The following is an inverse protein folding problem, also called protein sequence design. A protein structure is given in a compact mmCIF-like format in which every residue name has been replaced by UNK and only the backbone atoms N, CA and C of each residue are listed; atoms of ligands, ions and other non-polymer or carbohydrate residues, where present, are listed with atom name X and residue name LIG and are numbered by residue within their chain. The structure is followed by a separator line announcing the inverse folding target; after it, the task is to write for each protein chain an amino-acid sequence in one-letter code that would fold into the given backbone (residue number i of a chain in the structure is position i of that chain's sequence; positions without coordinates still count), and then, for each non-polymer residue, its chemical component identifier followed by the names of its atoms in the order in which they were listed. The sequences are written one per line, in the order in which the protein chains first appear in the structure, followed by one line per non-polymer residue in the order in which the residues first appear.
data_IF_452876598600
#
_entry.id   IF_452876598600
#
_cell.length_a   1.000
_cell.length_b   1.000
_cell.length_c   1.000
_cell.angle_alpha   90.00
_cell.angle_beta   90.00
_cell.angle_gamma   90.00
#
_symmetry.space_group_name_H-M   'P 1'
#
loop_
_entity.id
_entity.type
_entity.pdbx_description
1 polymer ?
#
# COMPACT_ATOMS: atom_id res chain seq x y z
N UNK A 1 5.71 -9.04 11.42
CA UNK A 1 6.33 -10.53 11.07
C UNK A 1 6.48 -10.24 9.35
N UNK A 2 7.84 -10.71 8.71
CA UNK A 2 7.92 -10.84 7.78
C UNK A 2 6.86 -11.12 6.43
N UNK A 3 6.02 -12.25 6.87
CA UNK A 3 5.78 -12.77 6.26
C UNK A 3 4.41 -11.42 5.86
N UNK A 4 3.87 -11.05 6.82
CA UNK A 4 2.91 -9.63 7.22
C UNK A 4 3.06 -8.98 6.45
N UNK A 5 4.70 -8.45 6.03
CA UNK A 5 5.05 -7.21 4.83
C UNK A 5 5.32 -7.76 4.10
N UNK A 6 5.32 -8.76 3.52
CA UNK A 6 5.38 -9.25 2.21
C UNK A 6 4.30 -9.19 1.35
N UNK A 7 3.28 -10.15 2.10
CA UNK A 7 1.63 -9.88 1.68
C UNK A 7 1.31 -8.75 1.39
N UNK A 8 1.12 -7.69 2.51
CA UNK A 8 1.11 -6.18 2.51
C UNK A 8 1.66 -5.75 1.41
N UNK A 9 2.87 -5.81 1.31
CA UNK A 9 3.76 -5.34 -0.36
C UNK A 9 3.70 -5.72 -1.30
N UNK A 10 2.63 -6.73 -1.43
CA UNK A 10 2.65 -7.65 -2.90
C UNK A 10 1.39 -7.02 -3.07
N UNK A 11 0.50 -6.11 -2.49
CA UNK A 11 -0.44 -5.36 -2.58
C UNK A 11 -0.97 -4.28 -3.02
N UNK A 12 0.41 -3.65 -3.11
CA UNK A 12 0.31 -2.22 -2.85
C UNK A 12 0.69 -2.02 -4.81
N UNK A 13 0.11 -0.65 -4.91
CA UNK A 13 0.08 0.09 -6.50
C UNK A 13 1.53 1.17 -6.16
N UNK A 14 1.67 1.50 -5.33
CA UNK A 14 2.96 2.25 -4.63
C UNK A 14 3.15 2.60 -3.61
N UNK A 15 4.61 2.71 -3.17
CA UNK A 15 4.73 2.88 -2.00
C UNK A 15 5.46 4.39 -1.44
N UNK A 16 5.36 4.99 -0.13
CA UNK A 16 5.54 5.90 0.20
C UNK A 16 7.04 5.79 1.38
N UNK A 17 7.96 5.67 0.83
CA UNK A 17 9.25 5.39 1.47
C UNK A 17 10.04 6.62 2.57
N UNK A 18 9.90 6.51 3.96
CA UNK A 18 9.70 7.09 5.09
C UNK A 18 11.59 7.67 5.30
N UNK A 19 12.36 8.27 5.26
CA UNK A 19 13.64 7.97 5.71
C UNK A 19 14.05 9.39 6.65
N UNK A 20 14.61 9.40 7.81
CA UNK A 20 15.28 9.95 8.84
C UNK A 20 16.36 11.25 8.28
N UNK A 21 15.52 12.27 7.71
CA UNK A 21 17.11 13.60 7.56
C UNK A 21 17.85 13.86 8.16
N UNK A 22 17.95 13.52 9.44
CA UNK A 22 18.92 13.11 10.69
C UNK A 22 19.88 12.17 10.89
N UNK A 23 19.51 10.87 10.07
CA UNK A 23 20.26 9.82 10.68
C UNK A 23 20.24 9.19 9.00
N UNK A 24 19.55 9.38 7.68
CA UNK A 24 19.96 8.91 6.49
C UNK A 24 19.52 8.00 6.38
N UNK A 25 19.72 6.73 5.15
CA UNK A 25 19.26 5.69 4.94
C UNK A 25 19.79 4.65 5.75
N UNK A 26 18.92 4.24 6.54
CA UNK A 26 19.01 3.17 7.82
C UNK A 26 19.40 1.67 6.78
N UNK A 27 20.03 0.49 7.37
CA UNK A 27 19.85 -0.93 6.88
C UNK A 27 18.57 -1.25 7.18
N UNK A 28 17.51 -0.78 7.51
CA UNK A 28 15.96 -0.77 7.23
C UNK A 28 15.70 -0.65 6.40
N UNK A 29 16.04 0.60 5.64
CA UNK A 29 15.94 1.24 4.47
C UNK A 29 15.83 0.71 3.30
N UNK A 30 17.06 0.08 3.08
CA UNK A 30 17.67 -0.10 2.24
C UNK A 30 16.64 -2.13 1.90
N UNK A 31 16.09 -2.83 3.48
CA UNK A 31 15.78 -3.92 3.31
C UNK A 31 14.28 -3.64 2.64
N UNK A 32 13.66 -2.06 2.86
CA UNK A 32 12.41 -2.21 2.62
C UNK A 32 12.69 -1.88 0.97
N UNK A 33 13.43 -1.07 0.97
CA UNK A 33 13.50 -0.66 -0.44
C UNK A 33 13.64 -2.25 -1.55
N UNK A 34 14.84 -3.37 -1.59
CA UNK A 34 15.00 -4.39 -1.64
C UNK A 34 13.54 -5.33 -1.69
N UNK A 35 12.73 -5.10 -0.37
CA UNK A 35 11.36 -5.97 -0.42
C UNK A 35 10.35 -5.48 -1.50
N UNK A 36 10.63 -4.03 -1.52
CA UNK A 36 8.97 -3.71 -2.75
C UNK A 36 9.37 -3.94 -3.96
N UNK A 37 10.86 -3.76 -4.81
CA UNK A 37 11.01 -4.40 -5.81
C UNK A 37 10.98 -6.13 -5.98
N UNK A 38 11.13 -6.95 -4.89
CA UNK A 38 11.03 -8.58 -4.91
C UNK A 38 9.55 -8.35 -5.45
N UNK A 39 9.34 -7.86 -4.37
CA UNK A 39 7.29 -7.81 -4.08
C UNK A 39 6.33 -7.53 -5.74
N UNK A 40 7.18 -6.28 -6.41
CA UNK A 40 6.86 -5.63 -7.66
C UNK A 40 6.25 -4.86 -7.67
N UNK A 41 6.45 -3.63 -6.13
CA UNK A 41 5.79 -2.52 -6.27
C UNK A 41 6.08 -1.48 -6.90
N UNK A 42 5.32 -1.09 -7.75
CA UNK A 42 6.05 -0.40 -9.47
C UNK A 42 6.76 1.14 -8.95
N UNK A 43 6.12 1.56 -8.06
CA UNK A 43 6.61 3.58 -8.03
C UNK A 43 7.06 3.73 -6.34
N UNK A 44 7.72 3.96 -5.97
CA UNK A 44 8.32 4.54 -4.99
C UNK A 44 8.21 6.56 -4.64
N UNK A 45 7.87 6.99 -3.71
CA UNK A 45 7.81 8.40 -3.56
C UNK A 45 8.52 8.81 -2.18
N UNK A 46 9.06 9.36 -2.23
CA UNK A 46 10.01 9.36 -0.67
C UNK A 46 9.46 10.67 -0.15
N UNK A 47 9.68 10.51 1.23
CA UNK A 47 9.37 11.62 2.49
C UNK A 47 10.84 11.53 3.44
N UNK A 48 11.45 12.53 3.24
CA UNK A 48 12.47 12.57 4.52
C UNK A 48 12.05 13.41 5.53
N UNK A 49 11.66 12.50 6.52
CA UNK A 49 11.18 13.12 7.83
C UNK A 49 12.09 13.95 8.95
N UNK A 50 11.65 14.16 9.81
CA UNK A 50 12.75 15.34 11.24
C UNK A 50 13.73 15.94 10.52
N UNK A 51 13.16 17.08 9.59
CA UNK A 51 13.85 17.93 8.63
C UNK A 51 14.08 18.95 9.53
N UNK A 52 12.79 18.92 10.75
CA UNK A 52 13.09 19.71 11.76
C UNK A 52 14.59 19.71 12.80
N UNK A 53 15.13 18.76 12.91
CA UNK A 53 16.23 18.06 13.28
C UNK A 53 17.54 18.61 12.54
N UNK A 54 18.00 18.89 11.33
CA UNK A 54 18.83 19.40 10.62
C UNK A 54 18.88 20.81 10.07
N UNK A 55 19.76 21.66 10.35
CA UNK A 55 20.12 22.78 10.26
C UNK A 55 21.00 23.48 8.96
N UNK A 56 21.34 22.32 8.82
CA UNK A 56 22.71 22.32 7.53
C UNK A 56 21.85 21.86 6.23
N UNK A 57 22.00 22.86 5.36
CA UNK A 57 20.67 22.24 3.85
C UNK A 57 22.35 21.78 3.48
N UNK A 58 23.40 21.68 4.09
CA UNK A 58 24.30 20.97 2.70
C UNK A 58 23.97 19.23 2.82
N UNK A 59 23.57 18.78 4.58
CA UNK A 59 23.37 17.36 5.14
C UNK A 59 22.23 17.06 4.48
N UNK A 60 20.94 17.58 4.58
CA UNK A 60 19.86 17.88 3.75
C UNK A 60 20.20 17.12 2.07
N UNK A 61 21.14 17.89 1.85
CA UNK A 61 21.26 17.46 -0.01
C UNK A 61 21.92 16.20 -0.18
N UNK A 62 22.95 15.76 0.57
CA UNK A 62 24.03 14.70 1.31
C UNK A 62 22.88 13.19 0.87
N UNK A 63 21.93 13.38 2.39
CA UNK A 63 21.04 12.56 2.47
C UNK A 63 19.91 12.15 1.15
N UNK A 64 19.68 13.29 0.28
CA UNK A 64 19.07 13.27 -0.77
C UNK A 64 19.75 12.38 -1.84
N UNK A 65 20.95 12.77 -1.77
CA UNK A 65 21.63 11.98 -2.89
C UNK A 65 21.99 10.01 -2.70
N UNK A 66 22.22 10.39 -0.91
CA UNK A 66 22.36 8.82 -0.77
C UNK A 66 20.94 7.89 -0.94
N UNK A 67 20.17 8.78 -0.62
CA UNK A 67 18.52 7.33 -0.73
C UNK A 67 18.40 7.24 -2.65
N UNK A 68 18.95 8.29 -3.69
CA UNK A 68 18.66 8.63 -5.03
C UNK A 68 19.87 7.34 -5.57
N UNK A 69 20.52 7.28 -4.70
CA UNK A 69 21.72 6.39 -4.91
C UNK A 69 21.12 4.67 -5.03
N UNK A 70 20.71 5.19 -3.33
CA UNK A 70 20.32 3.64 -3.10
C UNK A 70 18.83 3.36 -4.05
N UNK A 71 17.75 3.92 -4.50
CA UNK A 71 16.94 3.61 -5.07
C UNK A 71 17.33 2.97 -6.75
N UNK A 72 18.09 3.62 -6.76
CA UNK A 72 18.93 3.42 -8.47
C UNK A 72 19.59 2.21 -8.14
N UNK A 73 20.79 1.46 -6.71
CA UNK A 73 21.04 0.65 -6.91
C UNK A 73 20.15 -0.65 -6.87
N UNK A 74 19.27 -0.69 -6.30
CA UNK A 74 17.51 -1.68 -6.24
C UNK A 74 16.40 -1.16 -7.69
N UNK A 75 17.14 -0.71 -9.09
CA UNK A 75 16.78 -0.77 -9.98
C UNK A 75 15.00 -0.07 -9.96
N UNK A 76 15.06 1.20 -8.89
CA UNK A 76 13.94 2.26 -9.16
C UNK A 76 14.52 3.25 -9.68
N UNK A 77 13.80 4.50 -10.24
CA UNK A 77 14.62 5.40 -11.34
C UNK A 77 14.86 6.35 -9.63
N UNK A 78 16.01 6.43 -8.85
CA UNK A 78 16.03 7.45 -8.15
C UNK A 78 16.09 8.89 -8.71
N UNK A 79 16.84 9.26 -9.88
CA UNK A 79 16.89 10.50 -10.13
C UNK A 79 15.42 11.12 -10.58
N UNK A 80 14.41 10.42 -10.73
CA UNK A 80 13.25 10.98 -11.14
C UNK A 80 11.91 10.63 -10.15
N UNK A 81 12.22 10.00 -8.88
CA UNK A 81 11.52 9.77 -7.67
C UNK A 81 11.57 11.12 -7.02
N UNK A 82 10.50 11.52 -6.94
CA UNK A 82 10.09 12.72 -6.04
C UNK A 82 10.35 12.36 -4.56
N UNK A 83 11.26 13.22 -3.98
CA UNK A 83 11.66 13.48 -2.47
C UNK A 83 11.14 14.72 -1.73
N UNK A 84 10.09 14.52 -1.12
CA UNK A 84 9.83 15.21 -0.15
C UNK A 84 10.42 15.67 1.69
N UNK A 85 10.54 16.66 1.34
CA UNK A 85 11.49 16.93 2.95
C UNK A 85 10.48 17.82 3.94
N UNK A 86 10.29 17.31 4.89
CA UNK A 86 9.42 17.76 5.87
C UNK A 86 9.53 17.05 7.45
N UNK A 87 8.99 17.77 8.63
CA UNK A 87 8.56 17.03 9.92
C UNK A 87 7.54 16.77 10.20
N UNK A 88 7.12 15.45 10.33
CA UNK A 88 5.28 15.29 10.88
C UNK A 88 5.14 15.36 12.15
N UNK A 89 6.23 15.22 12.76
CA UNK A 89 5.91 16.18 14.30
C UNK A 89 5.81 17.49 13.92
N UNK A 90 5.96 18.75 13.36
CA UNK A 90 5.53 19.34 13.43
C UNK A 90 4.18 19.81 13.19
N UNK A 91 3.82 18.94 12.44
CA UNK A 91 2.50 18.78 11.56
C UNK A 91 1.54 18.54 12.22
N UNK A 92 1.79 16.84 12.93
CA UNK A 92 0.88 16.88 14.35
C UNK A 92 0.67 17.34 15.87
N UNK A 93 1.61 18.28 15.71
CA UNK A 93 1.65 19.37 17.12
C UNK A 93 1.32 20.66 16.52
N UNK A 94 0.97 20.77 15.22
CA UNK A 94 0.30 21.93 14.69
C UNK A 94 -1.48 22.22 15.37
N UNK A 95 -1.55 22.79 16.31
CA UNK A 95 -2.96 23.37 16.16
C UNK A 95 -3.71 24.07 15.33
N UNK A 96 -3.45 24.79 14.20
CA UNK A 96 -3.94 25.71 13.16
C UNK A 96 -5.06 24.51 12.79
N UNK A 97 -6.17 25.13 12.56
CA UNK A 97 -7.37 24.77 11.85
C UNK A 97 -7.60 25.17 9.93
N UNK A 98 -6.59 25.70 9.86
CA UNK A 98 -6.44 26.31 8.23
C UNK A 98 -5.67 25.46 7.46
N UNK A 99 -6.00 24.43 6.76
CA UNK A 99 -5.89 23.61 6.11
C UNK A 99 -4.50 23.71 5.21
N UNK A 100 -4.15 25.16 4.77
CA UNK A 100 -3.40 25.73 4.18
C UNK A 100 -2.26 26.79 5.18
N UNK A 101 -2.00 25.79 6.42
CA UNK A 101 -1.59 26.52 7.09
C UNK A 101 0.09 25.53 6.57
N UNK A 102 1.18 26.50 7.09
CA UNK A 102 2.62 26.05 6.19
C UNK A 102 3.13 25.16 7.01
N UNK A 103 2.89 24.70 7.69
CA UNK A 103 3.00 23.33 8.70
C UNK A 103 2.56 22.21 7.95
N UNK A 104 1.35 22.81 7.17
CA UNK A 104 1.02 21.21 6.31
C UNK A 104 1.07 21.37 5.00
N UNK A 105 2.31 22.03 4.88
CA UNK A 105 2.64 21.92 3.29
C UNK A 105 3.54 20.77 3.05
N UNK A 106 4.33 20.58 3.62
CA UNK A 106 4.95 19.67 3.57
C UNK A 106 4.46 18.41 3.58
N UNK A 107 3.63 17.96 4.31
CA UNK A 107 2.16 16.70 3.94
C UNK A 107 1.59 16.63 2.76
N UNK A 108 1.05 17.93 2.14
CA UNK A 108 -0.03 18.20 0.94
C UNK A 108 1.30 18.40 -0.15
N UNK A 109 2.30 18.87 -0.42
CA UNK A 109 3.03 18.51 -1.56
C UNK A 109 3.25 17.06 -1.49
N UNK A 110 3.74 16.17 -0.23
CA UNK A 110 3.81 14.62 -0.46
C UNK A 110 2.77 14.09 -1.24
N UNK A 111 1.35 14.41 -1.05
CA UNK A 111 -0.19 13.92 -1.55
C UNK A 111 -0.02 14.25 -2.88
N UNK A 112 0.56 15.01 -3.16
CA UNK A 112 0.34 15.87 -4.70
C UNK A 112 1.22 15.30 -5.95
N UNK A 113 2.59 15.09 -4.95
CA UNK A 113 3.46 14.12 -5.61
C UNK A 113 3.21 12.62 -5.44
N UNK A 114 2.42 11.91 -4.76
CA UNK A 114 2.03 10.83 -5.06
C UNK A 114 0.84 10.73 -5.80
N UNK A 115 -0.28 11.72 -5.92
CA UNK A 115 -0.98 11.99 -7.07
C UNK A 115 -0.73 12.06 -8.41
N UNK A 116 0.58 12.96 -8.36
CA UNK A 116 1.03 12.60 -9.74
C UNK A 116 2.12 11.95 -10.52
N UNK A 117 3.04 11.42 -9.66
CA UNK A 117 3.78 9.92 -10.07
C UNK A 117 3.14 8.80 -10.23
N UNK A 118 2.48 8.31 -8.96
CA UNK A 118 1.77 7.10 -8.85
C UNK A 118 0.42 7.07 -10.08
N UNK A 119 0.49 6.59 -10.73
CA UNK A 119 -0.64 6.73 -11.94
C UNK A 119 -2.03 5.54 -11.78
N UNK A 120 -2.81 6.11 -11.64
CA UNK A 120 -4.21 5.17 -11.41
C UNK A 120 -3.81 4.41 -11.54
N UNK A 121 -3.67 3.02 -10.91
CA UNK A 121 -3.98 1.47 -11.83
C UNK A 121 -5.00 1.07 -12.47
N UNK A 122 -5.07 0.68 -13.53
CA UNK A 122 -6.43 -0.43 -14.29
C UNK A 122 -6.63 -1.04 -13.60
N UNK A 123 -7.84 -1.20 -13.31
CA UNK A 123 -9.08 -1.87 -12.85
C UNK A 123 -9.18 -2.74 -13.57
N UNK A 124 -8.83 -4.55 -13.81
CA UNK A 124 -9.73 -5.12 -14.96
C UNK A 124 -10.97 -5.45 -14.76
N UNK A 125 -11.49 -4.80 -14.55
CA UNK A 125 -13.44 -5.55 -13.68
C UNK A 125 -13.72 -6.23 -14.89
N UNK A 126 -13.83 -6.11 -16.16
CA UNK A 126 -14.62 -6.43 -17.21
C UNK A 126 -14.15 -8.14 -17.14
N UNK A 127 -13.16 -8.90 -16.34
CA UNK A 127 -12.67 -10.04 -16.24
C UNK A 127 -13.85 -11.19 -15.45
N UNK A 128 -13.86 -12.53 -15.73
CA UNK A 128 -14.09 -12.99 -14.76
C UNK A 128 -13.41 -12.84 -13.43
N UNK A 129 -14.09 -13.39 -12.32
CA UNK A 129 -13.63 -12.82 -11.15
C UNK A 129 -12.50 -13.47 -10.68
N UNK A 130 -11.81 -13.35 -9.87
CA UNK A 130 -10.28 -13.65 -8.98
C UNK A 130 -9.68 -13.12 -7.53
N UNK A 131 -10.48 -13.30 -7.21
CA UNK A 131 -9.74 -13.13 -5.59
C UNK A 131 -8.41 -14.61 -5.29
N UNK A 132 -7.33 -14.17 -4.75
CA UNK A 132 -6.40 -15.20 -4.23
C UNK A 132 -6.34 -15.14 -2.84
N UNK A 133 -6.72 -16.11 -1.94
CA UNK A 133 -6.81 -16.33 -1.09
C UNK A 133 -5.81 -15.71 0.02
N UNK A 134 -5.73 -15.15 0.80
CA UNK A 134 -4.37 -14.76 1.72
C UNK A 134 -4.78 -15.54 3.05
N UNK A 135 -6.01 -15.33 3.72
CA UNK A 135 -6.20 -15.44 5.19
C UNK A 135 -7.87 -16.22 5.20
N UNK A 136 -7.68 -17.36 6.03
CA UNK A 136 -9.17 -17.90 6.63
C UNK A 136 -9.19 -17.42 7.58
N UNK A 137 -10.56 -17.12 8.36
CA UNK A 137 -10.95 -16.95 9.48
C UNK A 137 -12.70 -17.60 10.13
N UNK A 138 -12.92 -17.97 10.88
CA UNK A 138 -13.97 -18.60 11.94
C UNK A 138 -14.81 -18.02 12.79
N UNK A 139 -15.78 -17.38 12.58
CA UNK A 139 -16.42 -16.23 13.02
C UNK A 139 -17.78 -17.36 13.47
N UNK A 140 -17.98 -17.54 14.87
CA UNK A 140 -18.89 -18.14 15.77
C UNK A 140 -20.35 -17.86 15.31
N UNK A 141 -21.19 -18.61 14.79
CA UNK A 141 -22.47 -17.97 14.40
C UNK A 141 -22.10 -17.38 13.14
N UNK A 142 -21.40 -17.26 12.19
CA UNK A 142 -21.62 -16.68 11.03
C UNK A 142 -20.73 -17.55 10.11
N UNK A 143 -19.95 -18.39 10.05
CA UNK A 143 -19.10 -19.15 8.94
C UNK A 143 -17.94 -18.65 9.31
N UNK A 144 -17.20 -19.43 7.91
CA UNK A 144 -15.88 -19.21 7.40
C UNK A 144 -15.97 -17.98 6.54
N UNK A 145 -14.77 -16.87 6.67
CA UNK A 145 -14.11 -15.64 5.93
C UNK A 145 -13.31 -15.85 5.19
N UNK A 146 -12.99 -15.84 4.13
CA UNK A 146 -12.04 -15.52 3.33
C UNK A 146 -11.45 -14.34 2.81
N UNK A 147 -10.21 -14.01 3.17
CA UNK A 147 -9.73 -12.83 2.53
C UNK A 147 -8.93 -12.94 1.87
N UNK A 148 -8.88 -11.61 0.86
CA UNK A 148 -7.59 -11.44 0.12
C UNK A 148 -8.19 -10.43 -1.11
N UNK A 149 -7.16 -9.82 -1.54
CA UNK A 149 -7.70 -8.64 -2.29
C UNK A 149 -7.82 -9.44 -3.92
N UNK A 150 -8.58 -8.84 -4.76
CA UNK A 150 -9.46 -8.57 -6.14
C UNK A 150 -8.41 -8.65 -6.82
N UNK A 151 -8.34 -9.67 -7.88
CA UNK A 151 -7.03 -9.04 -8.53
C UNK A 151 -7.76 -9.10 -9.93
N UNK A 152 -9.09 -9.28 -9.99
CA UNK A 152 -10.04 -9.04 -11.64
C UNK A 152 -11.19 -9.62 -11.12
N UNK A 153 -12.13 -8.50 -11.95
CA UNK A 153 -13.66 -9.09 -12.10
C UNK A 153 -13.92 -8.45 -10.84
N UNK A 154 -15.67 -8.80 -10.93
CA UNK A 154 -16.67 -7.84 -10.01
C UNK A 154 -17.04 -9.14 -9.30
N UNK A 155 -16.81 -9.01 -8.04
CA UNK A 155 -17.56 -10.04 -7.04
C UNK A 155 -19.11 -9.44 -6.42
N UNK A 156 -20.64 -10.08 -6.98
CA UNK A 156 -21.60 -8.94 -6.22
C UNK A 156 -21.97 -10.06 -4.69
N UNK A 157 -22.95 -9.56 -3.83
CA UNK A 157 -23.46 -10.22 -3.16
C UNK A 157 -24.45 -11.56 -3.67
N UNK A 158 -24.24 -12.80 -3.06
CA UNK A 158 -25.05 -14.17 -3.34
C UNK A 158 -24.35 -14.76 -5.14
N UNK A 159 -23.14 -14.18 -5.57
CA UNK A 159 -22.78 -14.57 -6.37
C UNK A 159 -22.06 -16.16 -6.13
N UNK A 160 -22.32 -17.47 -6.99
CA UNK A 160 -21.60 -18.41 -6.77
C UNK A 160 -19.98 -18.55 -7.81
N UNK A 161 -19.37 -18.77 -6.76
CA UNK A 161 -17.80 -18.18 -6.89
C UNK A 161 -17.20 -19.86 -7.15
N UNK A 162 -16.13 -20.71 -7.47
CA UNK A 162 -15.76 -21.34 -7.71
C UNK A 162 -13.81 -21.61 -6.71
N UNK A 163 -14.19 -22.58 -6.05
CA UNK A 163 -12.59 -22.24 -4.87
C UNK A 163 -12.21 -23.22 -5.60
N UNK A 164 -10.77 -23.15 -6.25
CA UNK A 164 -9.73 -23.64 -7.02
C UNK A 164 -8.60 -23.54 -5.81
N UNK A 165 -7.56 -24.87 -5.84
CA UNK A 165 -6.55 -25.13 -5.02
C UNK A 165 -5.72 -26.18 -5.25
N UNK A 166 -5.63 -26.49 -4.17
CA UNK A 166 -4.63 -28.11 -4.33
C UNK A 166 -5.18 -29.42 -4.47
N UNK A 167 -6.21 -29.20 -4.75
CA UNK A 167 -7.10 -30.45 -4.97
C UNK A 167 -7.81 -30.18 -6.39
N UNK A 168 -8.30 -31.48 -6.85
CA UNK A 168 -8.42 -31.66 -8.66
C UNK A 168 -10.02 -31.23 -7.95
N UNK A 169 -10.61 -31.21 -6.85
CA UNK A 169 -12.15 -30.87 -6.49
C UNK A 169 -12.77 -29.63 -6.72
N UNK A 170 -13.41 -28.84 -7.78
CA UNK A 170 -13.99 -27.86 -7.89
C UNK A 170 -14.75 -27.77 -7.19
N UNK A 171 -14.83 -26.94 -5.89
CA UNK A 171 -15.91 -26.29 -5.10
C UNK A 171 -16.21 -25.41 -5.24
N UNK A 172 -18.21 -25.30 -5.66
CA UNK A 172 -18.81 -24.45 -5.68
C UNK A 172 -19.71 -23.53 -4.35
N UNK A 173 -19.53 -22.51 -4.26
CA UNK A 173 -20.07 -21.75 -2.61
C UNK A 173 -20.48 -19.98 -3.16
N UNK A 174 -21.43 -20.33 -2.57
CA UNK A 174 -22.12 -18.74 -2.71
C UNK A 174 -21.77 -17.69 -1.30
N UNK A 175 -21.59 -16.82 -2.05
CA UNK A 175 -20.98 -15.87 -1.34
C UNK A 175 -22.12 -14.63 -0.48
N UNK A 176 -22.79 -15.15 0.47
CA UNK A 176 -23.64 -14.83 1.30
C UNK A 176 -23.19 -13.15 2.16
N UNK A 177 -21.62 -12.79 1.88
CA UNK A 177 -21.48 -11.55 2.61
C UNK A 177 -20.52 -10.77 2.27
N UNK A 178 -19.86 -9.76 1.82
CA UNK A 178 -18.92 -8.65 1.59
C UNK A 178 -18.47 -8.05 2.29
N UNK A 179 -17.26 -7.80 3.19
CA UNK A 179 -16.97 -6.59 3.89
C UNK A 179 -15.58 -6.28 3.90
N UNK A 180 -15.42 -5.16 3.53
CA UNK A 180 -14.50 -4.41 3.59
C UNK A 180 -14.30 -3.25 4.91
N UNK A 181 -12.93 -2.77 5.53
CA UNK A 181 -13.00 -2.15 6.59
C UNK A 181 -14.09 -1.74 7.45
N UNK A 182 -14.99 -2.94 7.81
CA UNK A 182 -16.12 -3.22 8.67
C UNK A 182 -17.13 -2.84 8.05
N UNK A 183 -16.85 -2.86 6.89
CA UNK A 183 -18.52 -2.60 6.19
C UNK A 183 -18.79 -3.57 5.44
N UNK A 184 -20.19 -3.62 5.38
CA UNK A 184 -20.44 -5.02 4.43
C UNK A 184 -20.93 -4.21 3.32
N UNK A 185 -20.46 -4.74 2.15
CA UNK A 185 -20.71 -3.72 0.56
C UNK A 185 -21.75 -5.35 0.01
N UNK A 186 -22.59 -4.45 -1.66
CA UNK A 186 -23.15 -5.05 -1.82
C UNK A 186 -22.70 -5.99 -3.25
N UNK A 187 -21.20 -5.13 -3.71
CA UNK A 187 -20.48 -5.40 -4.30
C UNK A 187 -19.21 -5.29 -4.17
N UNK A 188 -17.84 -6.11 -4.64
CA UNK A 188 -16.42 -5.56 -4.63
C UNK A 188 -15.91 -5.78 -6.35
N UNK A 189 -14.76 -5.14 -6.20
CA UNK A 189 -13.85 -4.81 -8.09
C UNK A 189 -12.74 -5.67 -7.38
N UNK A 190 -12.16 -5.57 -8.67
CA UNK A 190 -10.99 -5.45 -8.93
C UNK A 190 -9.96 -4.24 -8.11
N UNK A 191 -9.01 -4.49 -7.33
CA UNK A 191 -8.43 -4.00 -6.50
C UNK A 191 -8.77 -3.55 -4.99
N UNK A 192 -9.95 -4.35 -4.96
CA UNK A 192 -10.71 -4.16 -3.24
C UNK A 192 -10.01 -5.18 -2.60
N UNK A 193 -9.71 -4.78 -1.42
CA UNK A 193 -9.11 -5.54 -0.09
C UNK A 193 -10.34 -6.29 0.57
N UNK A 194 -11.05 -7.33 0.68
CA UNK A 194 -12.15 -7.95 1.26
C UNK A 194 -12.16 -8.75 1.73
N UNK A 195 -13.11 -9.20 2.48
CA UNK A 195 -13.40 -10.54 3.00
C UNK A 195 -14.62 -10.92 2.78
N UNK A 196 -14.77 -12.23 2.13
CA UNK A 196 -15.71 -12.71 1.52
C UNK A 196 -16.20 -14.14 2.44
N UNK A 197 -17.86 -14.26 2.74
CA UNK A 197 -18.35 -15.44 3.61
C UNK A 197 -18.72 -16.31 2.38
N UNK A 198 -17.94 -17.22 2.10
CA UNK A 198 -18.41 -18.05 1.07
C UNK A 198 -19.45 -19.03 1.95
N UNK A 199 -20.63 -19.63 1.47
CA UNK A 199 -21.61 -20.77 2.23
C UNK A 199 -21.32 -21.95 1.64
N UNK A 200 -21.52 -23.34 1.77
CA UNK A 200 -21.65 -24.11 0.85
C UNK A 200 -22.72 -25.37 1.36
#
# INVERSE_FOLDING_TARGET
CIRDRITGAAQMDGAILVVSAADGPMPQTREHILLSRQVGVPYIVVFMNKADQVDDPELMELVEMEIRELLNEYDFPGDDTPIISGSALQVLECDSTDPNAPEYKCILDLMDEVDRYIPTPERKSDLPFLMPIEDIFSITGRGTVATGRVERGQLNLNDEVEIVGLTDEKRKVVVTGIEMFRKLLDYAEAGDNIGALPVS
#
